data_IF_036040798046
#
_entry.id   IF_036040798046
#
_cell.length_a   1.000
_cell.length_b   1.000
_cell.length_c   1.000
_cell.angle_alpha   90.00
_cell.angle_beta   90.00
_cell.angle_gamma   90.00
#
_symmetry.space_group_name_H-M   'P 1'
#
loop_
_entity.id
_entity.type
_entity.pdbx_description
1 polymer ?
#
# COMPACT_ATOMS: atom_id res chain seq x y z
N UNK A 1 -12.64 7.92 1.04
CA UNK A 1 -12.40 8.29 2.30
C UNK A 1 -11.11 7.01 2.88
N UNK A 2 -10.63 5.71 2.70
CA UNK A 2 -9.73 4.79 3.08
C UNK A 2 -8.87 5.14 2.68
N UNK A 3 -8.47 5.51 1.37
CA UNK A 3 -7.06 6.31 0.73
C UNK A 3 -6.52 7.56 1.94
N UNK A 4 -7.09 8.38 2.23
CA UNK A 4 -6.90 9.30 2.93
C UNK A 4 -6.51 8.87 4.15
N UNK A 5 -6.80 8.06 5.13
CA UNK A 5 -6.61 7.68 6.17
C UNK A 5 -4.98 6.78 5.80
N UNK A 6 -4.97 6.21 4.86
CA UNK A 6 -3.70 5.13 4.66
C UNK A 6 -2.23 6.48 4.38
N UNK A 7 -3.07 7.48 3.89
CA UNK A 7 -1.73 8.22 3.32
C UNK A 7 -1.32 9.07 4.37
N UNK A 8 -2.45 9.73 5.47
CA UNK A 8 -2.08 10.29 6.34
C UNK A 8 -1.40 9.56 7.24
N UNK A 9 -2.21 8.02 7.62
CA UNK A 9 -0.89 7.16 8.55
C UNK A 9 0.42 6.64 7.91
N UNK A 10 0.51 6.60 6.57
CA UNK A 10 1.70 6.23 5.68
C UNK A 10 2.64 7.42 5.91
N UNK A 11 2.43 8.47 5.94
CA UNK A 11 2.98 9.61 5.75
C UNK A 11 3.63 9.77 7.31
N UNK A 12 3.04 9.60 8.55
CA UNK A 12 3.38 9.74 10.03
C UNK A 12 4.65 8.90 9.51
N UNK A 13 4.28 7.35 9.43
CA UNK A 13 5.09 6.39 9.47
C UNK A 13 6.41 6.56 8.44
N UNK A 14 6.50 7.14 7.92
CA UNK A 14 7.59 7.59 6.49
C UNK A 14 8.58 8.29 7.80
N UNK A 15 7.95 9.25 7.90
CA UNK A 15 9.11 10.66 8.66
C UNK A 15 9.51 9.63 10.00
N UNK A 16 8.46 9.16 10.25
CA UNK A 16 8.96 8.51 12.32
C UNK A 16 10.27 7.57 11.90
N UNK A 17 10.19 6.84 10.72
CA UNK A 17 11.09 5.99 10.56
C UNK A 17 12.56 6.57 10.18
N UNK A 18 12.71 8.10 9.05
CA UNK A 18 13.68 8.43 8.44
C UNK A 18 14.04 9.10 10.32
N UNK A 19 13.38 9.72 10.56
CA UNK A 19 13.45 10.37 12.48
C UNK A 19 14.49 9.53 13.07
N UNK A 20 13.83 8.16 13.24
CA UNK A 20 14.41 7.31 13.95
C UNK A 20 15.64 7.01 13.93
N UNK A 21 16.31 6.95 11.90
CA UNK A 21 17.29 6.38 11.54
C UNK A 21 18.64 7.54 11.63
N UNK A 22 17.64 8.99 11.63
CA UNK A 22 19.09 9.82 11.58
C UNK A 22 19.16 10.40 13.43
N UNK A 23 18.86 9.58 14.41
CA UNK A 23 18.64 9.52 15.84
C UNK A 23 19.88 8.56 15.98
N UNK A 24 19.76 7.39 15.11
CA UNK A 24 20.54 6.65 15.45
C UNK A 24 22.03 6.01 15.33
N UNK A 25 22.32 7.19 14.11
CA UNK A 25 23.74 6.93 13.34
C UNK A 25 24.47 8.02 13.45
N UNK A 26 25.51 8.43 13.45
CA UNK A 26 26.49 9.73 13.84
C UNK A 26 26.09 10.02 11.66
N UNK A 27 26.37 12.03 12.00
CA UNK A 27 26.13 12.89 10.56
C UNK A 27 27.01 12.30 9.79
N UNK A 28 28.11 11.57 9.55
CA UNK A 28 28.87 11.15 8.71
C UNK A 28 28.55 9.30 7.42
N UNK A 29 27.45 9.33 8.79
CA UNK A 29 26.82 7.92 7.69
C UNK A 29 25.32 8.01 7.55
N UNK A 30 24.69 8.91 7.80
CA UNK A 30 23.23 9.48 7.27
C UNK A 30 22.87 9.13 6.45
N UNK A 31 23.60 9.61 5.28
CA UNK A 31 23.44 9.40 3.73
C UNK A 31 23.19 8.16 3.85
N UNK A 32 24.47 6.90 4.02
CA UNK A 32 24.62 5.68 3.74
C UNK A 32 23.36 4.72 4.33
N UNK A 33 23.04 5.29 5.80
CA UNK A 33 21.86 4.72 6.53
C UNK A 33 20.17 4.80 5.59
N UNK A 34 20.37 6.34 5.56
CA UNK A 34 18.77 6.37 4.49
C UNK A 34 18.77 6.06 2.84
N UNK A 35 19.83 5.54 2.27
CA UNK A 35 19.87 5.11 1.28
C UNK A 35 19.44 3.34 1.81
N UNK A 36 20.19 3.24 2.47
CA UNK A 36 19.86 1.81 3.03
C UNK A 36 18.40 1.60 3.61
N UNK A 37 17.40 2.57 4.02
CA UNK A 37 15.57 2.26 4.37
C UNK A 37 15.50 2.61 3.18
N UNK A 38 15.53 3.40 2.07
CA UNK A 38 14.86 3.65 0.49
C UNK A 38 15.17 1.83 0.13
N UNK A 39 15.86 1.20 -0.09
CA UNK A 39 15.86 0.21 -0.65
C UNK A 39 15.41 -0.65 0.26
N UNK A 40 15.88 -1.23 1.21
CA UNK A 40 14.33 -2.12 1.71
C UNK A 40 12.67 -1.69 1.46
N UNK A 41 12.99 -0.31 1.86
CA UNK A 41 11.58 0.07 1.63
C UNK A 41 10.48 0.03 0.14
N UNK A 42 11.37 0.15 -1.07
CA UNK A 42 11.69 -0.30 -2.52
C UNK A 42 11.32 -1.88 -2.32
N UNK A 43 11.92 -2.74 -1.59
CA UNK A 43 11.87 -4.17 -1.23
C UNK A 43 10.39 -4.22 -0.79
N UNK A 44 10.09 -3.64 0.16
CA UNK A 44 8.71 -4.18 0.69
C UNK A 44 7.59 -3.73 -0.28
N UNK A 45 7.75 -2.35 -1.04
CA UNK A 45 6.60 -2.02 -1.87
C UNK A 45 6.93 -3.19 -3.36
N UNK A 46 7.77 -3.86 -3.93
CA UNK A 46 7.65 -4.51 -4.70
C UNK A 46 6.94 -5.97 -4.35
N UNK A 47 7.32 -6.71 -3.05
CA UNK A 47 6.35 -7.57 -2.34
C UNK A 47 4.79 -7.14 -2.17
N UNK A 48 4.53 -6.07 -1.42
CA UNK A 48 3.17 -5.73 -1.77
C UNK A 48 2.71 -5.61 -2.83
N UNK A 49 3.00 -4.86 -3.99
CA UNK A 49 2.70 -4.93 -5.14
C UNK A 49 2.23 -6.55 -5.69
N UNK A 50 3.20 -7.41 -5.45
CA UNK A 50 3.16 -8.59 -5.42
C UNK A 50 1.95 -9.50 -4.87
N UNK A 51 1.63 -9.22 -3.84
CA UNK A 51 0.83 -9.92 -2.65
C UNK A 51 -0.67 -9.00 -3.60
N UNK A 52 -0.79 -7.68 -3.45
CA UNK A 52 -1.61 -7.20 -4.12
C UNK A 52 -2.56 -8.05 -5.45
N UNK A 53 -1.32 -7.83 -6.52
CA UNK A 53 -1.23 -8.76 -8.01
C UNK A 53 -1.94 -10.25 -7.71
N UNK A 54 -1.63 -11.03 -6.53
CA UNK A 54 -1.85 -12.05 -6.65
C UNK A 54 -3.34 -12.22 -5.43
N UNK A 55 -3.49 -11.25 -5.13
CA UNK A 55 -5.01 -11.45 -4.62
C UNK A 55 -6.12 -10.85 -5.59
N UNK A 56 -5.63 -9.65 -6.42
CA UNK A 56 -6.51 -9.23 -8.09
C UNK A 56 -6.71 -10.57 -8.76
N UNK A 57 -6.04 -11.53 -9.42
CA UNK A 57 -6.19 -12.52 -10.01
C UNK A 57 -6.46 -13.75 -9.96
N UNK A 58 -6.94 -13.85 -8.36
CA UNK A 58 -7.46 -14.88 -7.84
C UNK A 58 -8.54 -14.49 -7.81
N UNK A 59 -9.22 -13.13 -7.01
CA UNK A 59 -10.31 -12.51 -6.59
C UNK A 59 -11.22 -11.64 -7.28
N UNK A 60 -10.74 -10.83 -8.47
CA UNK A 60 -11.67 -10.12 -9.33
C UNK A 60 -11.97 -11.04 -10.28
N UNK A 61 -11.53 -11.82 -10.89
CA UNK A 61 -12.55 -12.89 -11.91
C UNK A 61 -13.72 -13.48 -11.44
N UNK A 62 -13.49 -14.18 -10.38
CA UNK A 62 -14.21 -14.99 -9.53
C UNK A 62 -15.60 -13.86 -9.07
N UNK A 63 -15.01 -12.77 -8.92
CA UNK A 63 -16.03 -11.92 -8.37
C UNK A 63 -17.22 -11.30 -9.83
N UNK A 64 -16.48 -11.19 -11.15
CA UNK A 64 -17.01 -10.74 -12.35
C UNK A 64 -18.12 -12.17 -12.36
N UNK A 65 -17.71 -13.47 -12.51
CA UNK A 65 -18.64 -14.23 -12.70
C UNK A 65 -19.49 -14.21 -11.85
N UNK A 66 -19.85 -13.99 -10.61
CA UNK A 66 -20.64 -13.66 -9.28
C UNK A 66 -21.00 -12.94 -9.68
N UNK A 67 -21.33 -11.40 -10.29
CA UNK A 67 -21.91 -10.31 -10.12
C UNK A 67 -22.31 -9.84 -11.64
N UNK A 68 -21.95 -10.55 -12.63
CA UNK A 68 -22.50 -9.98 -13.95
C UNK A 68 -23.73 -10.65 -13.77
N UNK A 69 -24.60 -10.05 -14.76
CA UNK A 69 -25.48 -10.42 -15.73
C UNK A 69 -25.52 -11.31 -16.51
N UNK A 70 -26.23 -13.06 -17.20
CA UNK A 70 -26.07 -13.53 -17.97
C UNK A 70 -25.78 -13.24 -19.47
N UNK A 71 -26.38 -12.05 -19.20
CA UNK A 71 -25.98 -10.83 -20.90
C UNK A 71 -24.47 -10.46 -21.21
N UNK A 72 -23.33 -10.28 -19.76
CA UNK A 72 -22.44 -9.81 -20.47
C UNK A 72 -21.22 -10.83 -19.73
N UNK A 73 -21.91 -12.11 -19.08
CA UNK A 73 -20.77 -13.56 -19.28
C UNK A 73 -20.19 -13.91 -20.01
N UNK A 74 -20.64 -13.87 -21.06
CA UNK A 74 -19.46 -14.22 -22.70
C UNK A 74 -18.73 -13.25 -23.11
N UNK A 75 -18.69 -12.03 -22.06
CA UNK A 75 -17.44 -10.73 -22.41
C UNK A 75 -16.71 -10.56 -20.99
N UNK A 76 -16.59 -11.59 -20.24
CA UNK A 76 -15.98 -11.66 -18.86
C UNK A 76 -15.13 -11.42 -19.03
N UNK A 77 -13.83 -12.10 -20.10
CA UNK A 77 -12.79 -12.11 -19.93
C UNK A 77 -12.33 -10.57 -20.51
N UNK A 78 -12.80 -10.40 -21.24
CA UNK A 78 -12.51 -8.85 -22.53
C UNK A 78 -12.97 -7.82 -21.03
N UNK A 79 -14.06 -8.01 -20.42
CA UNK A 79 -13.96 -7.23 -19.17
C UNK A 79 -13.32 -7.07 -18.38
N UNK A 80 -12.40 -8.13 -17.99
CA UNK A 80 -11.41 -8.45 -16.95
C UNK A 80 -9.93 -7.84 -17.31
N UNK A 81 -9.92 -7.76 -18.86
CA UNK A 81 -8.42 -7.12 -19.42
C UNK A 81 -8.54 -5.75 -19.49
N UNK A 82 -10.24 -5.18 -20.05
CA UNK A 82 -9.52 -3.84 -20.54
C UNK A 82 -10.87 -2.91 -19.55
N UNK A 83 -10.42 -1.70 -18.63
CA UNK A 83 -10.68 -0.83 -18.52
C UNK A 83 -11.89 -0.04 -19.06
N UNK A 84 -11.50 0.21 -20.49
CA UNK A 84 -11.89 1.12 -21.38
C UNK A 84 -13.19 0.24 -21.53
N UNK A 85 -13.71 -0.90 -21.56
CA UNK A 85 -14.68 -1.80 -21.79
C UNK A 85 -15.52 -1.84 -20.71
N UNK A 86 -15.07 -2.66 -19.35
CA UNK A 86 -15.47 -1.74 -18.16
C UNK A 86 -16.38 -0.07 -18.64
N UNK A 87 -15.98 0.73 -18.61
CA UNK A 87 -15.83 1.90 -18.79
C UNK A 87 -17.04 2.66 -19.77
N UNK A 88 -17.53 1.78 -20.79
CA UNK A 88 -18.15 2.08 -22.57
C UNK A 88 -19.71 1.26 -21.49
N UNK A 89 -19.38 0.84 -20.68
CA UNK A 89 -21.13 0.21 -20.46
C UNK A 89 -21.46 1.49 -19.38
N UNK A 90 -23.35 1.49 -19.74
CA UNK A 90 -24.06 2.76 -19.10
C UNK A 90 -23.60 2.62 -17.81
N UNK A 91 -23.63 4.13 -17.17
CA UNK A 91 -23.90 4.12 -15.98
C UNK A 91 -25.31 4.21 -15.07
N UNK A 92 -25.00 2.97 -14.17
CA UNK A 92 -26.74 2.50 -14.13
C UNK A 92 -27.12 1.49 -14.59
N UNK A 93 -26.89 0.41 -15.27
CA UNK A 93 -26.62 -0.50 -16.14
C UNK A 93 -26.27 -1.80 -15.34
N UNK A 94 -26.80 -2.56 -15.26
CA UNK A 94 -26.91 -4.02 -14.55
C UNK A 94 -25.37 -4.53 -14.48
N UNK A 95 -24.77 -4.02 -15.60
CA UNK A 95 -23.18 -4.88 -15.85
C UNK A 95 -22.64 -3.41 -15.51
N UNK A 96 -23.16 -2.78 -15.14
CA UNK A 96 -21.93 -1.48 -14.24
C UNK A 96 -21.87 -1.51 -13.21
N UNK A 97 -23.56 -1.98 -12.15
CA UNK A 97 -23.48 -2.20 -10.95
C UNK A 97 -22.70 -3.47 -10.56
N UNK A 98 -22.69 -4.92 -11.68
CA UNK A 98 -21.94 -6.22 -11.46
C UNK A 98 -20.32 -5.42 -11.03
N UNK A 99 -19.92 -4.67 -12.06
CA UNK A 99 -18.26 -4.68 -12.57
C UNK A 99 -17.91 -3.69 -11.38
N UNK A 100 -18.61 -2.83 -10.29
CA UNK A 100 -18.71 -2.14 -9.24
C UNK A 100 -18.58 -2.95 -7.98
N UNK A 101 -19.38 -3.65 -8.12
CA UNK A 101 -19.22 -4.76 -7.09
C UNK A 101 -18.43 -5.56 -6.41
N UNK A 102 -18.21 -6.45 -7.80
CA UNK A 102 -16.67 -7.15 -8.42
C UNK A 102 -15.45 -6.13 -7.81
N UNK A 103 -15.35 -4.71 -8.34
CA UNK A 103 -14.10 -4.23 -7.60
C UNK A 103 -14.47 -3.67 -5.82
N UNK A 104 -15.71 -3.47 -5.75
CA UNK A 104 -15.74 -3.56 -4.03
C UNK A 104 -14.97 -4.63 -3.26
N UNK A 105 -15.48 -5.86 -3.84
CA UNK A 105 -15.34 -7.19 -3.26
C UNK A 105 -13.83 -7.45 -3.27
N UNK A 106 -12.95 -7.10 -4.18
CA UNK A 106 -11.36 -7.58 -4.96
C UNK A 106 -10.86 -6.35 -4.27
N UNK A 107 -11.20 -5.33 -3.91
CA UNK A 107 -10.29 -4.16 -3.05
C UNK A 107 -10.54 -3.79 -1.50
N UNK A 108 -11.47 -4.26 -1.13
CA UNK A 108 -12.04 -5.00 0.57
C UNK A 108 -11.13 -6.01 0.62
N UNK A 109 -11.19 -7.00 0.28
CA UNK A 109 -9.82 -8.18 0.44
C UNK A 109 -8.53 -7.70 -0.07
N UNK A 110 -8.07 -6.92 -0.78
CA UNK A 110 -6.59 -6.19 -0.79
C UNK A 110 -6.27 -5.30 0.56
N UNK A 111 -7.66 -4.68 1.01
CA UNK A 111 -7.55 -3.50 1.88
C UNK A 111 -7.01 -4.15 3.86
N UNK A 112 -8.34 -5.49 3.66
CA UNK A 112 -7.75 -6.09 4.69
C UNK A 112 -6.49 -6.91 4.82
N UNK A 113 -6.12 -7.65 3.97
CA UNK A 113 -4.78 -8.08 3.86
C UNK A 113 -3.36 -7.35 4.44
N UNK A 114 -3.66 -5.76 3.69
CA UNK A 114 -2.45 -4.50 3.92
C UNK A 114 -2.80 -4.20 5.46
N UNK A 115 -4.20 -4.16 5.89
CA UNK A 115 -4.44 -4.14 7.42
C UNK A 115 -3.98 -4.58 8.26
N UNK A 116 -3.96 -6.28 8.02
CA UNK A 116 -3.19 -7.64 8.04
C UNK A 116 -1.91 -7.78 8.81
N UNK A 117 -0.97 -6.77 7.44
CA UNK A 117 -0.04 -6.92 7.85
C UNK A 117 1.03 -5.71 8.42
N UNK A 118 0.23 -4.84 8.17
CA UNK A 118 0.32 -3.14 9.10
C UNK A 118 0.48 -3.38 10.86
N UNK A 119 -0.46 -4.73 11.09
CA UNK A 119 -0.55 -5.06 12.69
C UNK A 119 1.15 -5.73 13.12
N UNK A 120 1.77 -6.22 12.13
CA UNK A 120 2.97 -6.40 12.37
C UNK A 120 4.26 -5.25 13.18
N UNK A 121 3.65 -4.38 12.44
CA UNK A 121 4.64 -2.66 12.75
C UNK A 121 4.42 -2.52 14.19
N UNK A 122 3.33 -2.91 14.83
CA UNK A 122 3.49 -2.86 16.26
C UNK A 122 4.60 -3.57 17.05
N UNK A 123 4.41 -4.90 16.86
CA UNK A 123 5.89 -5.65 16.97
C UNK A 123 7.34 -5.01 16.68
N UNK A 124 7.41 -4.46 15.61
CA UNK A 124 8.58 -3.90 15.39
C UNK A 124 9.02 -2.53 15.99
N UNK A 125 7.70 -1.86 16.43
CA UNK A 125 8.11 -0.59 17.44
C UNK A 125 8.62 -0.88 18.65
N UNK A 126 7.67 -1.84 19.10
CA UNK A 126 7.98 -2.55 20.67
C UNK A 126 9.77 -2.91 20.39
N UNK A 127 10.24 -3.48 19.42
CA UNK A 127 11.96 -3.51 18.99
C UNK A 127 12.72 -2.23 18.95
N UNK A 128 12.63 -0.71 18.50
CA UNK A 128 12.87 -0.28 18.50
C UNK A 128 13.70 0.46 19.76
N UNK A 129 14.91 1.06 19.93
CA UNK A 129 15.56 1.18 20.89
C UNK A 129 14.65 2.61 21.22
N UNK A 130 14.49 2.99 22.20
CA UNK A 130 13.71 4.60 22.75
C UNK A 130 15.68 5.08 23.18
N UNK A 131 15.65 5.84 21.91
CA UNK A 131 17.04 7.04 22.06
C UNK A 131 16.20 8.23 22.44
N UNK A 132 16.87 9.19 23.53
CA UNK A 132 16.24 10.18 23.89
C UNK A 132 17.03 11.34 22.69
N UNK A 133 16.12 12.14 21.90
CA UNK A 133 17.03 12.97 21.28
C UNK A 133 17.09 14.62 21.64
N UNK A 134 16.52 14.87 23.18
CA UNK A 134 16.70 16.05 23.88
C UNK A 134 18.55 15.94 24.55
N UNK A 135 18.90 14.75 24.27
CA UNK A 135 20.46 14.68 24.55
C UNK A 135 21.31 15.04 23.90
N UNK A 136 20.84 14.82 22.46
CA UNK A 136 21.93 14.77 21.13
C UNK A 136 22.43 16.23 21.18
N UNK A 137 23.69 16.50 21.87
CA UNK A 137 24.19 17.95 21.59
C UNK A 137 24.25 18.28 19.56
N UNK A 138 23.42 19.21 19.57
CA UNK A 138 23.41 19.39 18.24
C UNK A 138 24.72 20.52 17.82
N UNK A 139 25.61 19.92 17.05
CA UNK A 139 26.98 20.47 16.69
C UNK A 139 27.08 21.63 15.88
N UNK A 140 26.98 22.80 16.47
CA UNK A 140 26.74 23.94 16.13
C UNK A 140 28.16 24.49 15.55
N UNK A 141 28.37 24.53 14.55
CA UNK A 141 29.41 25.01 13.95
C UNK A 141 29.14 24.36 12.41
N UNK A 142 30.22 25.55 11.33
CA UNK A 142 30.43 24.79 9.98
C UNK A 142 31.22 23.47 9.65
N UNK A 143 30.10 22.37 9.12
CA UNK A 143 30.24 21.52 8.57
C UNK A 143 30.37 21.53 7.23
N UNK A 144 32.07 21.68 6.40
CA UNK A 144 32.13 21.27 5.20
C UNK A 144 32.41 20.35 5.01
#
# INVERSE_FOLDING_TARGET
MCQIFISVGGSIFIIVQQLSILAAVDHQHVAAALALLSVVGNIGGAVGNSISGAIWTNTFAEALERYLPATALPDLTEIYESLEMQLSYEVGSPERFGIQQAYGYAQTKMLATGTGIMALSFIWVLLIRNINVGTIKQTMGNVF
#
